data_IF_684378300634
#
_entry.id   IF_684378300634
#
_cell.length_a   1.000
_cell.length_b   1.000
_cell.length_c   1.000
_cell.angle_alpha   90.00
_cell.angle_beta   90.00
_cell.angle_gamma   90.00
#
_symmetry.space_group_name_H-M   'P 1'
#
loop_
_entity.id
_entity.type
_entity.pdbx_description
1 polymer ?
#
# COMPACT_ATOMS: atom_id res chain seq x y z
N UNK A 1 14.61 -22.20 -0.27
CA UNK A 1 14.34 -21.42 -0.51
C UNK A 1 12.55 -21.76 -1.07
N UNK A 2 11.76 -20.84 -0.63
CA UNK A 2 10.13 -21.21 -1.29
C UNK A 2 10.08 -19.76 -1.20
N UNK A 3 9.21 -19.38 -2.51
CA UNK A 3 8.95 -18.04 -2.38
C UNK A 3 7.01 -18.49 -2.66
N UNK A 4 6.95 -17.98 -1.69
CA UNK A 4 5.29 -17.59 -1.34
C UNK A 4 4.77 -16.54 -1.92
N UNK A 5 4.26 -16.81 -3.32
CA UNK A 5 3.33 -15.89 -3.99
C UNK A 5 1.64 -15.88 -2.89
N UNK A 6 1.52 -14.71 -2.58
CA UNK A 6 0.20 -14.67 -1.80
C UNK A 6 -0.34 -13.47 -2.77
N UNK A 7 -1.42 -14.43 -3.80
CA UNK A 7 -2.00 -13.92 -4.60
C UNK A 7 -2.97 -12.62 -4.54
N UNK A 8 -3.53 -12.79 -3.32
CA UNK A 8 -4.53 -11.80 -2.84
C UNK A 8 -4.33 -10.30 -3.07
N UNK A 9 -3.31 -9.97 -2.12
CA UNK A 9 -2.32 -8.41 -2.37
C UNK A 9 -2.02 -7.81 -3.37
N UNK A 10 -2.03 -9.34 -4.32
CA UNK A 10 -1.16 -8.94 -5.96
C UNK A 10 -2.61 -8.71 -6.89
N UNK A 11 -3.49 -8.97 -6.94
CA UNK A 11 -4.79 -9.44 -7.55
C UNK A 11 -5.69 -7.71 -6.71
N UNK A 12 -5.45 -7.22 -5.45
CA UNK A 12 -5.93 -6.24 -5.02
C UNK A 12 -5.18 -4.62 -5.46
N UNK A 13 -3.91 -4.90 -5.31
CA UNK A 13 -3.02 -3.82 -5.81
C UNK A 13 -3.34 -3.88 -7.57
N UNK A 14 -3.53 -4.59 -8.45
CA UNK A 14 -3.93 -4.39 -9.59
C UNK A 14 -5.02 -3.93 -9.94
N UNK A 15 -6.32 -4.28 -9.35
CA UNK A 15 -7.61 -3.49 -9.37
C UNK A 15 -6.91 -2.06 -8.46
N UNK A 16 -6.65 -1.93 -7.48
CA UNK A 16 -6.47 -0.14 -7.10
C UNK A 16 -5.95 0.33 -7.93
N UNK A 17 -4.52 -0.36 -8.77
CA UNK A 17 -3.94 0.81 -9.64
C UNK A 17 -4.87 0.74 -10.81
N UNK A 18 -5.47 -0.03 -11.74
CA UNK A 18 -6.45 -0.08 -12.85
C UNK A 18 -7.32 1.15 -11.93
N UNK A 19 -8.01 1.13 -11.04
CA UNK A 19 -9.07 2.38 -10.58
C UNK A 19 -8.75 3.31 -10.65
N UNK A 20 -7.56 3.59 -9.86
CA UNK A 20 -6.65 5.11 -9.83
C UNK A 20 -6.12 5.57 -11.14
N UNK A 21 -5.68 5.11 -12.19
CA UNK A 21 -5.38 4.97 -13.46
C UNK A 21 -6.53 5.87 -14.32
N UNK A 22 -7.53 5.01 -14.12
CA UNK A 22 -9.35 4.92 -14.91
C UNK A 22 -9.63 6.16 -14.86
N UNK A 23 -9.88 6.42 -13.36
CA UNK A 23 -10.55 7.72 -12.84
C UNK A 23 -9.13 9.15 -12.63
N UNK A 24 -8.25 9.24 -12.65
CA UNK A 24 -6.83 9.90 -12.36
C UNK A 24 -7.34 10.40 -10.65
N UNK A 25 -7.17 9.22 -10.07
CA UNK A 25 -7.34 9.57 -8.56
C UNK A 25 -6.57 10.03 -7.65
N UNK A 26 -6.76 11.09 -7.27
CA UNK A 26 -5.41 11.68 -6.53
C UNK A 26 -5.19 11.51 -4.64
N UNK A 27 -6.20 10.50 -4.34
CA UNK A 27 -6.19 10.01 -3.19
C UNK A 27 -7.06 8.85 -3.32
N UNK A 28 -6.78 7.30 -2.22
CA UNK A 28 -7.55 6.40 -1.91
C UNK A 28 -7.16 6.55 -0.50
N UNK A 29 -9.00 6.69 -0.08
CA UNK A 29 -9.17 6.97 1.80
C UNK A 29 -9.66 5.19 2.09
N UNK A 30 -9.11 5.15 3.26
CA UNK A 30 -8.82 4.08 4.23
C UNK A 30 -9.82 4.02 5.09
N UNK A 31 -10.25 2.68 5.69
CA UNK A 31 -10.62 3.18 7.63
C UNK A 31 -9.88 3.27 8.46
N UNK A 32 -8.33 1.72 8.36
CA UNK A 32 -7.74 1.93 8.87
C UNK A 32 -5.88 1.89 8.04
N UNK A 33 -4.77 1.86 8.62
CA UNK A 33 -3.64 1.37 8.11
C UNK A 33 -3.72 0.11 7.80
N UNK A 34 -4.27 -0.76 8.71
CA UNK A 34 -4.15 -2.42 8.03
C UNK A 34 -5.07 -2.63 6.83
N UNK A 35 -6.59 -2.07 6.27
CA UNK A 35 -6.38 -2.30 5.12
C UNK A 35 -5.70 -2.20 3.92
N UNK A 36 -4.97 -1.07 3.98
CA UNK A 36 -3.75 -0.46 2.77
C UNK A 36 -2.43 -1.27 3.04
N UNK A 37 -2.39 -1.61 4.11
CA UNK A 37 -0.70 -1.91 4.70
C UNK A 37 -0.19 -3.13 3.64
N UNK A 38 -0.76 -4.39 3.02
CA UNK A 38 -0.23 -5.15 2.04
C UNK A 38 -0.26 -4.37 0.58
N UNK A 39 -1.03 -3.34 0.18
CA UNK A 39 -0.51 -2.37 -0.70
C UNK A 39 -0.21 -0.92 -0.65
N UNK A 40 0.00 -0.48 0.52
CA UNK A 40 0.42 1.14 1.16
C UNK A 40 1.30 1.64 -0.55
N UNK A 41 2.70 1.03 -0.42
CA UNK A 41 3.46 1.06 -1.77
C UNK A 41 2.73 1.49 -2.96
N UNK A 42 1.63 0.94 -3.48
CA UNK A 42 1.01 1.22 -5.19
C UNK A 42 0.42 2.28 -4.81
N UNK A 43 -0.18 2.25 -3.47
CA UNK A 43 -0.93 3.54 -3.53
C UNK A 43 -0.24 4.51 -3.78
N UNK A 44 0.66 4.72 -2.86
CA UNK A 44 1.57 6.45 -2.92
C UNK A 44 2.31 5.91 -3.71
N UNK A 45 2.34 5.29 -4.45
CA UNK A 45 3.35 5.38 -6.05
C UNK A 45 2.21 5.99 -6.84
N UNK A 46 1.24 5.98 -6.47
CA UNK A 46 -0.04 6.31 -7.57
C UNK A 46 -0.76 7.08 -7.34
N UNK A 47 -1.07 7.89 -6.19
CA UNK A 47 -1.53 9.32 -5.34
C UNK A 47 -1.36 8.81 -3.54
N UNK A 48 -2.07 9.87 -3.61
CA UNK A 48 -2.08 9.98 -1.69
C UNK A 48 -3.08 9.34 -0.94
N UNK A 49 -2.32 8.56 0.08
CA UNK A 49 -2.94 7.43 1.11
C UNK A 49 -3.62 7.73 2.16
N UNK A 50 -4.96 8.07 2.69
CA UNK A 50 -5.50 8.55 3.32
C UNK A 50 -6.18 8.05 4.29
N UNK A 51 -5.75 8.03 6.04
CA UNK A 51 -5.97 7.27 6.70
C UNK A 51 -7.20 7.97 8.03
N UNK A 52 -7.44 8.19 8.98
CA UNK A 52 -7.46 8.62 10.08
C UNK A 52 -6.92 9.38 10.68
N UNK A 53 -6.02 8.88 11.10
CA UNK A 53 -4.97 8.93 11.60
C UNK A 53 -3.81 9.61 10.75
N UNK A 54 -3.31 9.89 9.96
CA UNK A 54 -2.44 10.28 8.50
C UNK A 54 -2.75 10.47 7.53
N UNK A 55 -2.33 11.31 6.29
CA UNK A 55 -2.43 11.09 5.13
C UNK A 55 -0.76 10.93 4.98
N UNK A 56 -0.70 10.32 3.78
CA UNK A 56 0.70 9.90 2.80
C UNK A 56 0.89 10.27 1.73
N UNK A 57 1.56 11.07 1.51
CA UNK A 57 1.28 11.95 -0.28
C UNK A 57 1.92 10.97 -1.11
N UNK A 58 1.48 11.08 -1.96
CA UNK A 58 1.90 10.57 -3.31
C UNK A 58 3.86 10.96 -3.49
N UNK A 59 4.54 9.34 -3.65
CA UNK A 59 6.03 9.44 -3.40
C UNK A 59 6.37 9.52 -2.17
N UNK A 60 5.62 8.90 -1.11
CA UNK A 60 6.18 8.39 0.17
C UNK A 60 6.85 7.12 0.14
N UNK A 61 8.19 7.42 0.78
CA UNK A 61 9.29 6.64 0.78
C UNK A 61 9.08 5.98 2.39
N UNK A 62 8.35 4.47 2.30
CA UNK A 62 7.89 3.71 3.44
C UNK A 62 9.77 3.42 3.92
N UNK A 63 9.53 3.46 5.52
CA UNK A 63 10.93 2.78 6.19
C UNK A 63 11.19 1.73 6.46
N UNK A 64 12.05 0.94 5.72
CA UNK A 64 12.25 -0.31 5.59
C UNK A 64 12.56 -0.82 6.80
N UNK A 65 11.46 -2.19 7.48
CA UNK A 65 11.58 -2.16 8.47
C UNK A 65 12.66 -3.70 7.86
N UNK A 66 13.47 -3.52 8.91
CA UNK A 66 14.65 -4.58 8.77
C UNK A 66 13.67 -6.28 9.45
N UNK A 67 13.60 -6.67 8.75
CA UNK A 67 13.30 -8.27 8.94
C UNK A 67 13.79 -8.79 9.19
N UNK A 68 15.58 -8.96 10.08
CA UNK A 68 16.01 -9.27 10.59
C UNK A 68 16.38 -8.91 12.26
N UNK A 69 15.54 -8.13 12.71
CA UNK A 69 15.45 -7.89 14.46
C UNK A 69 15.01 -9.04 14.90
N UNK A 70 16.40 -9.19 16.66
CA UNK A 70 15.86 -10.25 17.00
C UNK A 70 14.63 -10.23 18.06
N UNK A 71 14.30 -11.31 18.05
CA UNK A 71 13.33 -11.60 18.77
C UNK A 71 13.30 -11.32 20.58
N UNK A 72 12.26 -10.05 20.34
CA UNK A 72 12.36 -10.05 21.97
C UNK A 72 11.15 -10.40 22.71
#
# INVERSE_FOLDING_TARGET
MSVVLDTGPLVSALVIAQHVYEHRAEAVIVPSFEHADPVRHIITDLCDLVTPMQTYKRGYRWPLIDIDGPLS
#
